data_IF_587328245421
#
_entry.id   IF_587328245421
#
_cell.length_a   1.000
_cell.length_b   1.000
_cell.length_c   1.000
_cell.angle_alpha   90.00
_cell.angle_beta   90.00
_cell.angle_gamma   90.00
#
_symmetry.space_group_name_H-M   'P 1'
#
loop_
_entity.id
_entity.type
_entity.pdbx_description
1 polymer ?
#
# COMPACT_ATOMS: atom_id res chain seq x y z
N UNK A 1 2.45 11.32 1.65
CA UNK A 1 1.19 12.00 1.45
C UNK A 1 1.45 13.22 1.52
N UNK A 2 1.40 13.84 2.80
CA UNK A 2 1.56 15.49 2.34
C UNK A 2 2.53 16.56 1.29
N UNK A 3 3.41 16.35 1.10
CA UNK A 3 4.40 16.76 0.17
C UNK A 3 3.50 16.08 -1.28
N UNK A 4 3.23 15.64 -1.23
CA UNK A 4 2.41 15.71 -2.55
C UNK A 4 1.35 16.31 -2.93
N UNK A 5 0.55 16.64 -2.20
CA UNK A 5 -0.28 17.86 -1.98
C UNK A 5 0.31 19.43 -1.97
N UNK A 6 0.95 19.40 -1.06
CA UNK A 6 1.71 20.75 -0.83
C UNK A 6 2.40 21.80 -1.58
N UNK A 7 3.35 20.43 -2.68
CA UNK A 7 3.86 20.79 -4.23
C UNK A 7 3.12 20.67 -5.03
N UNK A 8 2.37 20.50 -5.38
CA UNK A 8 1.69 20.18 -6.74
C UNK A 8 -0.05 21.20 -7.07
N UNK A 9 -0.71 21.18 -5.39
CA UNK A 9 -1.85 22.15 -5.61
C UNK A 9 -1.37 23.58 -4.74
N UNK A 10 -3.01 24.11 -4.99
CA UNK A 10 -3.04 25.18 -4.26
C UNK A 10 -4.43 25.65 -3.65
N UNK A 11 -4.36 26.49 -2.91
CA UNK A 11 -5.75 26.41 -2.15
C UNK A 11 -6.62 26.59 -2.97
N UNK A 12 -7.93 26.22 -2.83
CA UNK A 12 -9.19 26.29 -4.18
C UNK A 12 -9.12 25.72 -5.33
N UNK A 13 -7.83 24.58 -5.16
CA UNK A 13 -8.14 23.47 -6.40
C UNK A 13 -8.65 22.05 -6.15
N UNK A 14 -9.08 21.71 -6.83
CA UNK A 14 -9.70 20.72 -6.82
C UNK A 14 -9.26 19.47 -7.10
N UNK A 15 -9.07 18.07 -6.11
CA UNK A 15 -8.80 17.06 -6.25
C UNK A 15 -9.92 15.90 -6.05
N UNK A 16 -9.54 14.85 -6.22
CA UNK A 16 -10.53 13.81 -6.75
C UNK A 16 -9.79 12.65 -5.60
N UNK A 17 -10.27 12.06 -4.72
CA UNK A 17 -9.54 11.18 -3.69
C UNK A 17 -10.57 9.53 -3.88
N UNK A 18 -9.61 8.87 -4.02
CA UNK A 18 -10.32 7.40 -4.13
C UNK A 18 -10.06 6.76 -2.41
N UNK A 19 -11.35 6.79 -1.97
CA UNK A 19 -12.02 6.31 -0.41
C UNK A 19 -12.25 4.94 -0.38
N UNK A 20 -11.51 4.18 -0.31
CA UNK A 20 -11.50 2.58 -0.52
C UNK A 20 -10.99 1.64 1.07
N UNK A 21 -10.10 2.76 2.31
CA UNK A 21 -10.21 2.07 3.39
C UNK A 21 -9.61 3.53 4.16
N UNK A 22 -8.78 3.69 5.39
CA UNK A 22 -7.78 4.12 5.98
C UNK A 22 -6.78 5.23 5.52
N UNK A 23 -6.21 4.97 4.16
CA UNK A 23 -4.89 5.61 3.99
C UNK A 23 -5.84 6.20 2.84
N UNK A 24 -6.59 5.68 2.20
CA UNK A 24 -7.63 6.28 0.87
C UNK A 24 -8.32 7.55 1.69
N UNK A 25 -9.51 7.54 2.93
CA UNK A 25 -9.22 8.55 3.61
C UNK A 25 -8.79 9.60 3.91
N UNK A 26 -7.10 9.34 4.28
CA UNK A 26 -6.33 10.11 4.55
C UNK A 26 -6.17 11.24 3.71
N UNK A 27 -6.14 11.02 2.50
CA UNK A 27 -6.14 11.54 1.08
C UNK A 27 -7.09 13.07 1.11
N UNK A 28 -7.82 12.66 1.60
CA UNK A 28 -9.32 13.76 1.54
C UNK A 28 -8.99 14.73 3.02
N UNK A 29 -8.44 13.96 4.16
CA UNK A 29 -8.37 14.87 4.99
C UNK A 29 -6.88 15.83 4.79
N UNK A 30 -5.84 15.22 4.00
CA UNK A 30 -4.83 16.45 4.15
C UNK A 30 -5.06 17.41 2.77
N UNK A 31 -5.54 16.92 1.68
CA UNK A 31 -5.96 18.15 0.76
C UNK A 31 -6.95 19.10 1.99
N UNK A 32 -8.14 18.75 1.99
CA UNK A 32 -8.40 19.89 3.25
C UNK A 32 -7.77 20.57 3.78
N UNK A 33 -7.13 19.99 4.55
CA UNK A 33 -5.96 21.15 5.18
C UNK A 33 -5.36 21.87 4.69
N UNK A 34 -4.92 21.76 3.48
CA UNK A 34 -4.58 22.45 2.48
C UNK A 34 -5.30 23.34 1.57
N UNK A 35 -6.66 23.23 2.16
CA UNK A 35 -7.34 24.34 1.52
C UNK A 35 -7.84 23.77 -0.04
N UNK A 36 -7.65 22.40 -0.30
CA UNK A 36 -8.13 21.96 -1.43
C UNK A 36 -9.52 21.08 -1.46
N UNK A 37 -10.09 21.71 -2.50
CA UNK A 37 -12.08 21.29 -2.38
C UNK A 37 -11.70 19.67 -2.86
N UNK A 38 -12.34 18.68 -1.92
CA UNK A 38 -12.33 17.40 -2.26
C UNK A 38 -13.21 16.73 -2.65
N UNK A 39 -13.69 15.75 -3.88
CA UNK A 39 -14.60 15.23 -4.23
C UNK A 39 -13.79 13.73 -4.07
N UNK A 40 -15.05 13.18 -3.46
CA UNK A 40 -14.57 11.36 -2.96
C UNK A 40 -15.08 10.45 -3.73
N UNK A 41 -14.51 9.81 -4.63
CA UNK A 41 -15.15 8.35 -4.61
C UNK A 41 -14.77 7.47 -3.16
N UNK A 42 -16.48 7.06 -2.99
CA UNK A 42 -16.36 6.53 -1.59
C UNK A 42 -16.35 4.60 -2.40
N UNK A 43 -15.40 3.74 -1.83
CA UNK A 43 -15.96 2.82 -2.60
C UNK A 43 -15.65 1.69 -1.52
N UNK A 44 -16.07 0.48 -1.20
CA UNK A 44 -16.98 0.02 -0.14
C UNK A 44 -15.55 -1.09 0.00
N UNK A 45 -15.18 -1.01 1.65
CA UNK A 45 -14.40 -1.46 2.15
C UNK A 45 -13.99 -3.29 1.75
N UNK A 46 -13.10 -3.64 0.92
CA UNK A 46 -13.16 -4.69 0.35
C UNK A 46 -13.28 -4.89 -0.93
N UNK A 47 -13.54 -3.99 -1.45
CA UNK A 47 -13.92 -3.38 -3.03
C UNK A 47 -12.75 -3.04 -3.61
N UNK A 48 -12.17 -3.08 -4.84
CA UNK A 48 -11.40 -1.75 -6.03
C UNK A 48 -12.23 -0.76 -6.38
N UNK A 49 -11.59 0.37 -6.45
CA UNK A 49 -11.97 1.03 -7.24
C UNK A 49 -12.21 0.75 -8.74
N UNK A 50 -13.61 0.95 -9.13
CA UNK A 50 -13.71 0.47 -10.86
C UNK A 50 -13.61 1.69 -11.61
N UNK A 51 -12.09 1.88 -12.31
CA UNK A 51 -12.00 2.92 -12.99
C UNK A 51 -12.51 3.70 -14.37
N UNK A 52 -14.11 2.88 -14.47
CA UNK A 52 -14.82 3.30 -14.99
C UNK A 52 -15.91 4.95 -14.20
N UNK A 53 -15.76 4.64 -12.35
CA UNK A 53 -15.89 5.55 -11.89
C UNK A 53 -14.76 6.91 -12.08
N UNK A 54 -13.82 6.51 -11.98
CA UNK A 54 -13.08 7.52 -12.24
C UNK A 54 -12.81 8.31 -13.35
N UNK A 55 -13.18 7.56 -14.64
CA UNK A 55 -13.17 8.34 -16.04
C UNK A 55 -14.59 9.43 -15.79
N UNK A 56 -15.43 8.80 -15.43
CA UNK A 56 -16.62 9.65 -15.27
C UNK A 56 -16.76 10.78 -14.21
N UNK A 57 -16.07 10.49 -13.03
CA UNK A 57 -15.62 11.99 -12.18
C UNK A 57 -15.25 13.27 -13.15
N UNK A 58 -13.73 12.62 -13.81
CA UNK A 58 -13.22 13.40 -14.74
C UNK A 58 -13.97 14.20 -15.42
N UNK A 59 -14.93 13.03 -16.96
CA UNK A 59 -15.39 13.88 -17.62
C UNK A 59 -17.07 14.73 -17.20
N UNK A 60 -16.69 14.88 -15.91
CA UNK A 60 -18.34 15.38 -15.23
C UNK A 60 -17.44 17.14 -14.76
N UNK A 61 -16.16 16.83 -14.10
CA UNK A 61 -15.52 17.83 -13.61
C UNK A 61 -14.05 18.11 -14.03
N UNK A 62 -13.62 18.92 -15.51
CA UNK A 62 -12.58 18.51 -16.12
C UNK A 62 -11.87 19.65 -15.93
N UNK A 63 -12.24 20.31 -14.16
CA UNK A 63 -11.24 21.06 -13.24
C UNK A 63 -10.43 20.65 -12.19
N UNK A 64 -10.38 19.56 -11.98
CA UNK A 64 -10.05 18.62 -11.29
C UNK A 64 -8.43 18.42 -11.42
N UNK A 65 -7.65 18.41 -10.72
CA UNK A 65 -6.23 19.05 -11.10
C UNK A 65 -5.31 17.63 -10.13
N UNK A 66 -5.78 16.84 -9.78
CA UNK A 66 -5.24 15.74 -9.22
C UNK A 66 -6.00 14.32 -8.96
N UNK A 67 -6.04 13.55 -9.33
CA UNK A 67 -6.74 11.80 -8.34
C UNK A 67 -5.65 11.41 -7.25
N UNK A 68 -6.13 11.09 -6.28
CA UNK A 68 -4.93 10.68 -5.13
C UNK A 68 -5.82 8.75 -4.98
N UNK A 69 -5.01 7.93 -4.93
CA UNK A 69 -5.11 6.80 -4.86
C UNK A 69 -3.99 5.83 -4.40
N UNK A 70 -4.09 4.87 -3.64
CA UNK A 70 -3.52 3.71 -3.19
C UNK A 70 -2.94 3.23 -4.05
N UNK A 71 -1.90 2.43 -4.69
CA UNK A 71 -1.72 1.24 -4.91
C UNK A 71 -2.09 -0.16 -4.14
N UNK A 72 -2.43 0.02 -3.04
CA UNK A 72 -2.49 -1.23 -2.06
C UNK A 72 -2.98 -0.47 -0.59
N UNK A 73 -4.51 -0.41 -0.61
CA UNK A 73 -4.70 -0.08 0.28
C UNK A 73 -4.80 -1.32 1.94
N UNK A 74 -4.23 -0.55 2.20
CA UNK A 74 -3.01 -1.77 3.65
C UNK A 74 -4.42 -2.15 4.46
N UNK A 75 -5.48 -0.99 4.60
CA UNK A 75 -6.55 -1.38 6.33
C UNK A 75 -7.32 -2.16 5.26
N UNK A 76 -7.50 -2.76 4.14
CA UNK A 76 -8.65 -3.96 3.79
C UNK A 76 -7.67 -4.66 3.52
N UNK A 77 -6.73 -4.64 2.86
CA UNK A 77 -6.18 -5.68 2.13
C UNK A 77 -6.10 -5.56 0.24
N UNK A 78 -6.89 -4.71 -0.34
CA UNK A 78 -7.22 -4.52 -1.63
C UNK A 78 -6.30 -3.56 -2.46
N UNK A 79 -5.89 -4.51 -3.49
CA UNK A 79 -4.84 -3.37 -4.90
C UNK A 79 -6.12 -2.83 -5.31
N UNK A 80 -5.86 -1.63 -5.66
CA UNK A 80 -6.49 -0.78 -6.87
C UNK A 80 -5.64 -0.81 -8.25
N UNK A 81 -6.40 -0.83 -9.52
CA UNK A 81 -5.93 -1.01 -10.43
C UNK A 81 -4.94 0.43 -11.12
N UNK A 82 -4.03 0.90 -10.64
CA UNK A 82 -3.18 2.19 -10.82
C UNK A 82 -2.50 2.26 -12.40
N UNK A 83 -2.67 1.29 -13.07
CA UNK A 83 -2.23 1.19 -14.47
C UNK A 83 -3.53 1.98 -15.39
N UNK A 84 -4.70 0.98 -15.29
CA UNK A 84 -5.64 1.76 -15.72
C UNK A 84 -6.33 3.29 -15.58
N UNK A 85 -6.39 3.46 -14.39
CA UNK A 85 -6.12 4.82 -13.73
C UNK A 85 -5.08 5.35 -14.55
N UNK A 86 -3.72 5.30 -14.78
CA UNK A 86 -2.75 6.10 -15.45
C UNK A 86 -3.07 6.09 -17.06
N UNK A 87 -3.83 5.38 -17.98
CA UNK A 87 -4.52 5.20 -19.00
C UNK A 87 -5.01 6.07 -19.23
N UNK A 88 -6.48 6.27 -17.84
CA UNK A 88 -7.17 7.39 -17.98
C UNK A 88 -6.70 8.93 -17.83
N UNK A 89 -5.98 9.18 -16.88
CA UNK A 89 -5.53 10.37 -16.40
C UNK A 89 -4.71 10.68 -17.29
N UNK A 90 -3.61 10.02 -18.06
CA UNK A 90 -3.10 10.78 -19.11
C UNK A 90 -4.13 11.63 -20.46
N UNK A 91 -4.78 10.80 -20.34
CA UNK A 91 -5.66 11.92 -21.38
C UNK A 91 -6.33 13.46 -20.98
N UNK A 92 -5.98 13.62 -19.69
CA UNK A 92 -6.08 14.81 -19.06
C UNK A 92 -4.87 15.84 -18.97
N UNK A 93 -4.86 16.44 -19.42
CA UNK A 93 -3.27 17.72 -18.92
C UNK A 93 -3.65 18.44 -18.28
N UNK A 94 -4.82 18.93 -17.57
CA UNK A 94 -4.81 19.85 -16.26
C UNK A 94 -4.90 18.96 -15.28
N UNK A 95 -4.52 17.46 -15.34
CA UNK A 95 -4.97 16.85 -14.35
C UNK A 95 -3.59 15.72 -13.69
N UNK A 96 -2.70 15.15 -13.02
CA UNK A 96 -1.84 14.59 -12.55
C UNK A 96 -2.47 12.93 -11.17
N UNK A 97 -1.97 12.25 -11.64
CA UNK A 97 -1.96 10.75 -10.46
C UNK A 97 -1.00 11.02 -10.07
N UNK A 98 -1.87 10.48 -8.34
CA UNK A 98 -0.63 10.81 -7.92
C UNK A 98 -1.12 9.48 -6.94
N UNK A 99 -0.27 8.60 -6.82
CA UNK A 99 -0.30 7.12 -6.38
C UNK A 99 0.38 6.84 -4.58
N UNK A 100 0.05 6.09 -4.01
CA UNK A 100 0.46 6.10 -2.98
C UNK A 100 0.87 4.57 -3.13
N UNK A 101 2.38 4.43 -3.31
CA UNK A 101 2.93 3.11 -3.52
C UNK A 101 3.87 2.09 -2.12
N UNK A 102 3.03 2.91 -1.01
CA UNK A 102 4.04 2.87 0.67
C UNK A 102 3.72 1.03 0.77
N UNK A 103 2.95 0.51 0.46
CA UNK A 103 3.13 -0.88 0.34
C UNK A 103 2.79 -1.75 -1.14
N UNK A 104 3.11 -1.12 -1.84
CA UNK A 104 3.16 -1.53 -3.48
C UNK A 104 4.14 -1.86 -3.51
N UNK A 105 4.83 -0.68 -3.85
CA UNK A 105 6.83 -0.66 -4.21
C UNK A 105 7.46 -1.72 -3.60
N UNK A 106 8.16 -2.63 -4.50
CA UNK A 106 8.60 -3.78 -4.03
C UNK A 106 8.06 -4.84 -3.82
N UNK A 107 6.50 -4.62 -4.24
CA UNK A 107 5.82 -6.22 -3.99
C UNK A 107 5.22 -6.24 -5.14
N UNK A 108 4.02 -5.95 -6.07
CA UNK A 108 4.49 -6.21 -7.36
C UNK A 108 5.13 -4.98 -8.30
N UNK A 109 4.69 -5.16 -9.61
CA UNK A 109 5.36 -4.42 -10.73
C UNK A 109 4.87 -3.19 -11.20
N UNK A 110 5.60 -1.54 -10.66
CA UNK A 110 4.73 -0.22 -11.00
C UNK A 110 5.45 0.59 -11.67
N UNK A 111 4.83 0.40 -12.85
CA UNK A 111 5.89 0.67 -14.02
C UNK A 111 5.24 2.38 -14.25
N UNK A 112 6.00 3.21 -13.63
CA UNK A 112 5.84 4.19 -13.50
C UNK A 112 5.36 5.15 -14.37
N UNK A 113 6.87 5.05 -15.66
CA UNK A 113 6.89 6.43 -16.90
C UNK A 113 5.67 5.46 -18.03
N UNK A 114 5.54 3.81 -17.97
CA UNK A 114 5.05 3.38 -18.72
C UNK A 114 3.35 3.37 -18.71
N UNK A 115 2.76 3.46 -17.26
CA UNK A 115 1.37 3.65 -16.77
C UNK A 115 1.63 4.88 -16.60
N UNK A 116 2.07 5.83 -17.15
CA UNK A 116 1.55 7.08 -16.92
C UNK A 116 1.98 7.95 -15.68
N UNK A 117 2.23 7.43 -14.48
CA UNK A 117 1.52 7.63 -13.23
C UNK A 117 2.66 8.93 -12.45
N UNK A 118 2.18 10.36 -12.51
CA UNK A 118 2.44 11.18 -12.49
C UNK A 118 3.02 11.20 -11.10
N UNK A 119 2.78 11.10 -10.17
CA UNK A 119 3.77 11.00 -8.65
C UNK A 119 3.48 9.78 -8.11
N UNK A 120 4.98 8.67 -7.69
CA UNK A 120 4.55 7.67 -7.04
C UNK A 120 5.48 8.34 -5.75
N UNK A 121 4.49 7.77 -4.34
CA UNK A 121 4.94 7.98 -3.77
C UNK A 121 5.41 6.75 -2.53
N UNK A 122 6.34 6.55 -1.68
CA UNK A 122 6.70 5.16 -0.98
C UNK A 122 7.63 5.83 0.13
N UNK A 123 7.99 4.32 1.26
CA UNK A 123 8.63 4.75 2.23
C UNK A 123 9.70 3.73 2.85
N UNK A 124 10.49 3.89 3.47
CA UNK A 124 11.62 2.98 3.52
C UNK A 124 10.83 1.64 4.65
N UNK A 125 10.09 1.52 4.67
CA UNK A 125 9.84 0.72 6.29
C UNK A 125 8.59 -0.46 5.71
N UNK A 126 8.41 -0.75 4.93
CA UNK A 126 7.92 -1.23 4.06
C UNK A 126 8.33 -2.18 3.01
N UNK A 127 8.73 -2.84 1.97
CA UNK A 127 9.00 -3.83 1.19
C UNK A 127 10.47 -3.19 0.97
N UNK A 128 11.28 -2.23 1.41
CA UNK A 128 11.97 -2.03 1.28
C UNK A 128 13.19 -2.20 2.38
N UNK A 129 12.84 -3.22 3.30
CA UNK A 129 12.89 -3.71 4.63
C UNK A 129 14.01 -2.90 5.61
N UNK A 130 13.67 -1.42 5.43
CA UNK A 130 14.51 -0.97 6.51
C UNK A 130 13.52 0.29 7.99
N UNK A 131 14.37 0.94 8.60
CA UNK A 131 13.30 1.18 9.29
C UNK A 131 12.69 2.37 8.92
N UNK A 132 11.29 3.36 9.45
CA UNK A 132 10.79 4.37 9.23
C UNK A 132 11.80 5.13 9.42
N UNK A 133 11.88 6.48 8.35
CA UNK A 133 12.79 7.42 8.61
C UNK A 133 13.54 7.99 6.56
N UNK A 134 12.77 7.37 5.60
CA UNK A 134 12.90 7.98 4.57
C UNK A 134 11.99 7.74 3.89
N UNK A 135 10.95 8.94 2.84
CA UNK A 135 10.19 8.72 2.05
C UNK A 135 10.83 8.87 0.56
N UNK A 136 10.33 8.46 -0.72
CA UNK A 136 10.76 8.80 -2.09
C UNK A 136 9.36 8.98 -2.76
N UNK A 137 9.59 10.26 -3.52
CA UNK A 137 8.64 10.56 -4.54
C UNK A 137 9.64 10.20 -6.19
N UNK A 138 8.86 9.93 -6.74
CA UNK A 138 8.99 9.74 -8.27
C UNK A 138 7.99 11.08 -8.75
N UNK A 139 8.87 11.81 -9.62
CA UNK A 139 7.83 12.81 -10.36
C UNK A 139 7.60 13.21 -11.94
N UNK A 140 6.96 13.07 -12.53
CA UNK A 140 7.03 13.36 -13.92
C UNK A 140 6.97 15.01 -14.40
N UNK A 141 7.64 15.01 -15.34
CA UNK A 141 7.40 16.30 -15.91
C UNK A 141 6.62 16.96 -16.24
N UNK A 142 4.92 16.38 -16.12
CA UNK A 142 3.97 17.00 -15.97
C UNK A 142 3.82 17.36 -14.67
N UNK A 143 3.86 16.65 -13.79
CA UNK A 143 3.82 16.95 -12.37
C UNK A 143 4.43 18.23 -11.70
N UNK A 144 5.78 18.30 -12.37
CA UNK A 144 6.94 19.50 -12.05
C UNK A 144 6.19 20.54 -13.01
N UNK A 145 5.59 20.63 -13.95
CA UNK A 145 4.96 21.56 -14.46
C UNK A 145 3.46 22.24 -13.40
N UNK A 146 3.21 21.31 -12.58
CA UNK A 146 2.54 22.01 -11.64
C UNK A 146 3.00 22.52 -10.56
N UNK A 147 3.96 21.70 -9.51
CA UNK A 147 4.79 22.15 -8.84
C UNK A 147 5.62 23.96 -9.08
N UNK A 148 5.39 23.71 -10.39
CA UNK A 148 5.87 25.66 -10.65
C UNK A 148 4.84 26.66 -10.42
N UNK A 149 3.40 26.40 -10.33
CA UNK A 149 2.57 26.80 -10.24
C UNK A 149 1.57 26.72 -9.27
N UNK A 150 2.00 25.64 -8.37
CA UNK A 150 1.53 25.63 -7.18
C UNK A 150 2.14 26.55 -5.92
N UNK A 151 1.06 26.78 -5.11
CA UNK A 151 0.92 28.56 -4.42
C UNK A 151 0.77 27.62 -2.79
N UNK A 152 0.44 26.60 -2.47
CA UNK A 152 0.53 26.03 -1.12
C UNK A 152 2.18 26.08 -0.29
N UNK A 153 1.98 26.97 0.64
CA UNK A 153 3.57 26.93 1.90
C UNK A 153 4.18 25.14 1.96
N UNK A 154 5.05 25.33 1.63
CA UNK A 154 5.90 24.19 1.51
C UNK A 154 7.54 24.50 2.18
N UNK A 155 7.98 24.08 3.30
CA UNK A 155 9.18 24.58 3.88
C UNK A 155 10.08 23.25 3.61
N UNK A 156 9.75 22.20 5.16
CA UNK A 156 10.43 21.27 5.26
C UNK A 156 10.59 20.78 3.61
N UNK A 157 9.26 19.92 3.10
CA UNK A 157 8.69 18.99 2.00
C UNK A 157 8.46 19.66 0.94
N UNK A 158 9.83 20.67 0.48
CA UNK A 158 9.77 21.05 -0.89
C UNK A 158 10.63 20.79 -1.68
N UNK A 159 10.10 20.26 -2.48
CA UNK A 159 9.87 19.73 -3.48
C UNK A 159 11.20 19.82 -4.53
N UNK A 160 10.76 21.07 -5.13
CA UNK A 160 11.79 22.05 -5.75
C UNK A 160 13.06 21.98 -5.51
N UNK A 161 13.46 22.64 -4.10
CA UNK A 161 14.94 22.62 -3.15
C UNK A 161 15.29 21.40 -3.07
N UNK A 162 14.43 20.78 -2.82
CA UNK A 162 15.22 19.20 -2.84
C UNK A 162 15.70 18.69 -4.17
N UNK A 163 14.75 19.16 -5.12
CA UNK A 163 15.51 18.49 -6.83
C UNK A 163 16.79 19.30 -6.79
N UNK A 164 16.55 20.90 -6.75
CA UNK A 164 18.14 21.55 -6.78
C UNK A 164 18.86 21.17 -5.76
N UNK A 165 18.86 20.30 -4.88
CA UNK A 165 20.26 20.03 -4.18
C UNK A 165 20.43 18.86 -4.47
N UNK A 166 19.89 18.10 -4.80
CA UNK A 166 20.37 16.72 -5.10
C UNK A 166 21.00 16.71 -6.63
N UNK A 167 21.13 17.87 -7.41
CA UNK A 167 21.46 18.15 -8.46
C UNK A 167 22.91 18.29 -8.15
N UNK A 168 23.01 19.07 -7.11
CA UNK A 168 24.42 18.94 -6.32
C UNK A 168 24.90 18.15 -5.20
N UNK A 169 24.56 16.70 -5.42
CA UNK A 169 24.71 15.71 -4.15
C UNK A 169 24.42 16.31 -2.71
N UNK A 170 23.71 16.85 -2.73
CA UNK A 170 23.35 17.44 -1.40
C UNK A 170 21.30 17.12 -1.15
N UNK A 171 21.40 16.95 0.26
CA UNK A 171 19.84 16.83 0.67
C UNK A 171 19.47 18.35 0.67
N UNK A 172 18.36 18.94 1.12
CA UNK A 172 17.93 20.12 1.81
C UNK A 172 18.03 20.34 3.26
N UNK A 173 18.09 18.92 3.44
CA UNK A 173 18.08 19.37 5.17
C UNK A 173 19.01 18.13 5.08
N UNK A 174 19.62 17.64 6.58
CA UNK A 174 20.61 16.62 7.23
C UNK A 174 20.03 15.27 6.70
N UNK A 175 20.84 14.33 6.33
CA UNK A 175 20.68 13.41 5.21
C UNK A 175 20.50 12.59 6.60
N UNK A 176 19.56 11.42 6.96
CA UNK A 176 19.81 9.99 7.13
C UNK A 176 20.83 9.28 6.76
N UNK A 177 22.08 9.24 7.02
CA UNK A 177 23.03 8.38 6.41
C UNK A 177 22.82 6.87 6.43
N UNK A 178 22.99 6.68 7.84
CA UNK A 178 22.41 5.50 8.44
C UNK A 178 21.47 4.59 7.45
N UNK A 179 20.32 5.20 7.37
CA UNK A 179 19.10 4.46 6.64
C UNK A 179 19.97 4.18 4.53
N UNK A 180 20.57 5.54 4.30
CA UNK A 180 21.03 5.55 2.86
C UNK A 180 21.96 4.28 2.68
N UNK A 181 22.99 4.47 3.32
CA UNK A 181 23.46 3.19 3.73
C UNK A 181 22.61 1.73 3.84
N UNK A 182 21.77 1.73 4.43
CA UNK A 182 21.24 0.50 4.77
C UNK A 182 20.07 0.37 3.50
N UNK A 183 19.79 1.20 2.47
CA UNK A 183 19.24 1.18 1.20
C UNK A 183 20.30 1.01 0.53
N UNK A 184 21.49 1.04 -0.06
CA UNK A 184 22.50 0.52 -0.97
C UNK A 184 22.50 -1.08 -0.35
N UNK A 185 22.44 -1.36 0.59
CA UNK A 185 21.93 -2.83 0.95
C UNK A 185 21.05 -3.45 0.00
N UNK A 186 19.63 -2.76 -0.01
CA UNK A 186 18.44 -3.19 -0.01
C UNK A 186 18.45 -3.42 -1.30
N UNK A 187 18.78 -2.31 -2.23
CA UNK A 187 19.31 -2.30 -3.58
C UNK A 187 20.27 -3.69 -4.52
N UNK A 188 21.20 -4.01 -3.62
CA UNK A 188 21.95 -4.74 -3.75
C UNK A 188 21.19 -5.95 -3.52
N UNK A 189 20.76 -6.73 -2.46
CA UNK A 189 19.81 -7.94 -2.52
C UNK A 189 18.65 -7.33 -3.32
N UNK A 190 17.86 -6.66 -3.57
CA UNK A 190 16.87 -6.55 -4.95
C UNK A 190 17.66 -6.97 -5.74
N UNK A 191 18.57 -6.73 -6.80
CA UNK A 191 19.28 -6.86 -7.96
C UNK A 191 20.09 -8.04 -8.00
N UNK A 192 20.48 -8.65 -6.83
CA UNK A 192 20.94 -9.98 -7.04
C UNK A 192 19.75 -11.14 -6.90
N UNK A 193 18.56 -10.79 -6.29
CA UNK A 193 17.33 -11.87 -6.50
C UNK A 193 16.71 -11.32 -8.50
N UNK A 194 16.72 -10.34 -8.57
CA UNK A 194 16.02 -9.81 -9.78
C UNK A 194 15.03 -9.56 -9.48
N UNK A 195 14.35 -8.44 -10.19
CA UNK A 195 12.61 -7.95 -9.39
C UNK A 195 11.96 -8.79 -9.75
N UNK A 196 12.09 -9.16 -11.32
CA UNK A 196 10.41 -10.49 -11.76
C UNK A 196 10.67 -11.46 -10.80
N UNK A 197 11.97 -11.94 -10.44
CA UNK A 197 11.60 -13.06 -9.50
C UNK A 197 11.03 -12.47 -7.98
N UNK A 198 11.54 -11.45 -7.57
CA UNK A 198 11.58 -10.65 -6.19
C UNK A 198 9.74 -10.96 -6.25
N UNK A 199 8.90 -9.97 -7.74
CA UNK A 199 7.32 -9.57 -7.16
C UNK A 199 6.95 -11.58 -7.46
N UNK A 200 7.38 -12.28 -8.31
CA UNK A 200 6.92 -14.03 -8.53
C UNK A 200 7.11 -14.33 -6.98
N UNK A 201 7.64 -14.64 -6.37
CA UNK A 201 8.21 -14.55 -4.86
C UNK A 201 7.04 -14.14 -3.96
N UNK A 202 6.74 -12.94 -3.86
CA UNK A 202 5.83 -11.61 -3.53
C UNK A 202 4.29 -12.58 -3.22
N UNK A 203 4.00 -12.72 -4.98
CA UNK A 203 3.08 -13.65 -5.76
C UNK A 203 2.81 -14.82 -4.69
N UNK A 204 3.52 -15.29 -4.88
CA UNK A 204 3.34 -17.15 -4.59
C UNK A 204 3.04 -16.68 -2.98
N UNK A 205 4.24 -16.03 -2.19
CA UNK A 205 3.71 -16.13 -0.75
C UNK A 205 2.29 -15.67 -0.32
N UNK A 206 1.62 -14.70 -0.82
CA UNK A 206 0.43 -13.67 -0.85
C UNK A 206 -0.55 -15.36 -1.25
N UNK A 207 -0.21 -16.09 -2.26
CA UNK A 207 -1.36 -16.88 -2.66
C UNK A 207 -1.07 -18.11 -1.66
N UNK A 208 0.11 -18.47 -0.64
CA UNK A 208 0.22 -19.47 -0.10
C UNK A 208 -0.29 -19.24 1.37
N UNK A 209 -0.14 -17.73 1.20
CA UNK A 209 -1.06 -17.31 2.61
C UNK A 209 -2.44 -17.02 2.68
N UNK A 210 -3.56 -16.62 1.50
CA UNK A 210 -4.44 -17.07 1.77
C UNK A 210 -5.36 -17.65 1.53
N UNK A 211 -4.71 -19.01 0.35
CA UNK A 211 -5.29 -20.30 0.69
C UNK A 211 -5.12 -20.87 1.77
N UNK A 212 -4.05 -20.78 2.64
CA UNK A 212 -3.48 -21.37 3.88
C UNK A 212 -4.76 -21.39 4.94
N UNK A 213 -5.02 -19.82 4.95
CA UNK A 213 -6.04 -19.14 5.79
C UNK A 213 -7.42 -19.88 5.28
N UNK A 214 -7.98 -19.61 3.99
CA UNK A 214 -9.22 -20.48 3.54
C UNK A 214 -9.08 -22.25 3.99
N UNK A 215 -8.06 -22.74 3.77
CA UNK A 215 -8.08 -23.81 4.49
C UNK A 215 -8.50 -24.23 5.41
N UNK A 216 -7.85 -23.84 6.47
CA UNK A 216 -8.00 -23.29 8.09
C UNK A 216 -9.52 -22.68 8.28
N UNK A 217 -10.16 -22.47 7.58
CA UNK A 217 -11.87 -22.49 7.23
C UNK A 217 -11.97 -20.78 7.64
N UNK A 218 -10.99 -19.88 7.22
CA UNK A 218 -11.10 -18.77 7.06
C UNK A 218 -11.62 -18.07 6.26
N UNK A 219 -12.10 -17.11 6.64
CA UNK A 219 -12.72 -15.88 5.12
C UNK A 219 -11.52 -15.13 4.85
N UNK A 220 -11.11 -14.66 3.93
CA UNK A 220 -10.41 -13.71 3.77
C UNK A 220 -11.38 -12.34 3.12
N UNK A 221 -10.92 -10.93 3.58
CA UNK A 221 -11.74 -9.91 3.58
C UNK A 221 -12.08 -9.62 2.21
N UNK A 222 -10.55 -9.11 1.59
CA UNK A 222 -10.94 -8.25 -0.37
C UNK A 222 -11.76 -9.29 -0.63
N UNK A 223 -12.76 -8.92 -1.52
CA UNK A 223 -13.74 -9.05 -2.03
C UNK A 223 -13.33 -9.74 -3.76
N UNK A 224 -12.50 -8.81 -4.24
CA UNK A 224 -11.94 -8.78 -5.44
C UNK A 224 -10.22 -7.92 -4.98
N UNK A 225 -9.62 -8.12 -6.31
CA UNK A 225 -8.37 -7.84 -6.27
C UNK A 225 -7.47 -7.71 -5.25
N UNK A 226 -7.24 -8.74 -4.64
CA UNK A 226 -6.55 -8.81 -3.03
C UNK A 226 -4.71 -8.55 -3.19
N UNK A 227 -4.02 -7.62 -2.67
CA UNK A 227 -3.10 -7.31 -2.46
C UNK A 227 -2.18 -8.33 -2.14
N UNK A 228 -0.64 -8.20 -2.92
CA UNK A 228 0.11 -9.28 -2.39
C UNK A 228 1.49 -9.07 -1.52
N UNK A 229 1.11 -7.33 -1.06
CA UNK A 229 1.73 -6.75 0.38
C UNK A 229 1.09 -7.80 1.79
N UNK A 230 -0.11 -7.76 1.82
CA UNK A 230 -0.56 -8.39 2.79
C UNK A 230 -1.49 -9.12 2.78
N UNK A 231 -1.98 -10.10 3.82
CA UNK A 231 -3.28 -10.78 3.36
C UNK A 231 -4.36 -10.26 4.82
N UNK A 232 -5.68 -9.72 4.72
CA UNK A 232 -6.68 -9.25 5.43
C UNK A 232 -7.78 -10.59 5.68
N UNK A 233 -7.67 -11.01 7.07
CA UNK A 233 -8.68 -12.27 7.34
C UNK A 233 -9.67 -11.77 8.00
N UNK A 234 -10.70 -12.22 7.83
CA UNK A 234 -11.73 -12.08 9.05
C UNK A 234 -11.85 -13.19 9.87
N UNK A 235 -12.22 -12.37 11.28
CA UNK A 235 -12.05 -13.30 12.06
C UNK A 235 -13.21 -14.05 12.25
N UNK A 236 -13.62 -15.16 12.70
CA UNK A 236 -14.27 -16.28 12.66
C UNK A 236 -15.70 -15.85 13.65
N UNK A 237 -17.06 -15.95 13.22
CA UNK A 237 -17.84 -15.84 14.20
C UNK A 237 -17.63 -15.97 15.85
N UNK A 238 -18.11 -15.26 16.36
CA UNK A 238 -17.32 -15.76 17.76
C UNK A 238 -16.25 -15.52 18.32
N UNK A 239 -15.42 -14.76 17.70
CA UNK A 239 -13.62 -14.61 18.07
C UNK A 239 -13.56 -13.07 17.60
N UNK A 240 -13.12 -12.52 18.61
CA UNK A 240 -13.28 -11.12 18.59
C UNK A 240 -11.11 -11.49 17.49
N UNK A 241 -11.16 -10.25 16.49
CA UNK A 241 -10.00 -10.53 15.54
C UNK A 241 -8.77 -9.75 17.08
N UNK A 242 -8.84 -8.81 17.81
CA UNK A 242 -8.20 -8.65 18.47
C UNK A 242 -7.64 -9.38 19.13
N UNK A 243 -8.14 -10.56 19.96
CA UNK A 243 -7.75 -11.67 20.59
C UNK A 243 -7.16 -12.45 19.92
N UNK A 244 -7.27 -12.54 18.28
CA UNK A 244 -6.13 -13.31 17.64
C UNK A 244 -5.26 -12.81 16.96
N UNK A 245 -4.48 -11.73 16.85
CA UNK A 245 -3.41 -11.05 16.91
C UNK A 245 -2.47 -10.62 18.29
N UNK A 246 -3.47 -10.29 19.56
CA UNK A 246 -2.25 -10.62 20.71
C UNK A 246 -2.22 -12.14 20.98
N UNK A 247 -2.75 -12.74 20.52
CA UNK A 247 -2.25 -14.14 21.29
C UNK A 247 -1.02 -14.89 20.77
N UNK A 248 -1.41 -14.10 18.78
CA UNK A 248 0.11 -14.17 18.11
C UNK A 248 1.07 -13.74 18.59
N UNK A 249 1.29 -12.40 19.64
CA UNK A 249 1.97 -11.63 19.46
C UNK A 249 2.54 -12.45 20.86
N UNK A 250 1.34 -12.79 21.93
CA UNK A 250 2.08 -12.97 23.54
C UNK A 250 2.39 -14.48 23.61
N UNK A 251 1.87 -15.26 22.55
CA UNK A 251 2.33 -16.71 22.79
C UNK A 251 3.31 -17.23 21.82
N UNK A 252 3.28 -16.86 20.61
CA UNK A 252 4.26 -17.23 19.50
C UNK A 252 4.97 -15.83 18.68
N UNK A 253 5.39 -14.88 19.81
CA UNK A 253 5.97 -14.04 19.03
C UNK A 253 6.22 -12.93 17.69
N UNK A 254 4.78 -13.52 17.16
CA UNK A 254 4.65 -13.06 15.79
C UNK A 254 3.40 -11.31 15.78
N UNK A 255 4.27 -10.96 15.37
CA UNK A 255 3.78 -9.63 14.98
C UNK A 255 2.68 -9.28 14.24
N UNK A 256 1.16 -9.29 14.27
CA UNK A 256 0.06 -9.24 13.27
C UNK A 256 -0.54 -7.53 13.62
N UNK A 257 -1.39 -7.06 12.50
CA UNK A 257 -1.98 -6.05 13.12
C UNK A 257 -3.33 -6.29 13.12
N UNK A 258 -4.33 -5.31 13.60
CA UNK A 258 -5.63 -5.39 13.99
C UNK A 258 -6.68 -4.88 12.89
N UNK A 259 -7.61 -4.78 12.69
CA UNK A 259 -8.73 -4.42 12.07
C UNK A 259 -8.81 -2.48 12.56
N UNK A 260 -8.92 -1.90 11.59
CA UNK A 260 -8.97 -0.35 11.75
C UNK A 260 -10.49 0.11 11.91
N UNK A 261 -10.85 1.30 12.45
CA UNK A 261 -12.53 1.82 12.25
C UNK A 261 -13.52 0.93 12.17
N UNK A 262 -14.07 0.42 11.63
CA UNK A 262 -15.24 -0.09 11.18
C UNK A 262 -14.99 -1.42 11.19
N UNK A 263 -13.70 -1.95 10.77
CA UNK A 263 -13.05 -3.42 10.85
C UNK A 263 -12.37 -3.89 12.56
N UNK A 264 -12.08 -2.84 13.01
CA UNK A 264 -11.61 -3.23 15.07
C UNK A 264 -12.51 -4.39 14.89
N UNK A 265 -11.74 -5.54 15.37
CA UNK A 265 -12.33 -6.74 15.76
C UNK A 265 -12.78 -7.92 15.06
N UNK A 266 -13.05 -7.30 13.93
CA UNK A 266 -13.08 -8.26 12.54
C UNK A 266 -12.54 -9.06 11.86
N UNK A 267 -11.49 -7.86 11.22
CA UNK A 267 -10.39 -8.55 10.78
C UNK A 267 -9.37 -8.69 11.34
N UNK A 268 -8.30 -9.15 11.14
CA UNK A 268 -6.25 -9.61 11.31
C UNK A 268 -5.61 -9.25 10.20
N UNK A 269 -4.01 -8.33 10.40
CA UNK A 269 -3.61 -8.41 8.97
C UNK A 269 -2.52 -9.28 9.24
N UNK A 270 -1.71 -10.20 7.88
CA UNK A 270 -0.53 -10.36 7.94
C UNK A 270 0.11 -10.12 6.94
N UNK A 271 1.38 -9.53 7.14
CA UNK A 271 2.39 -8.98 5.95
C UNK A 271 3.20 -10.14 5.12
N UNK A 272 3.43 -10.22 4.29
CA UNK A 272 4.43 -10.83 3.71
C UNK A 272 5.18 -10.37 2.71
N UNK A 273 5.35 -8.96 2.64
CA UNK A 273 6.31 -8.08 1.56
C UNK A 273 7.73 -7.80 2.49
N UNK A 274 8.74 -7.51 1.53
CA UNK A 274 10.25 -7.58 2.12
C UNK A 274 11.09 -8.82 2.08
N UNK A 275 11.62 -9.16 3.44
CA UNK A 275 12.28 -9.46 3.51
C UNK A 275 11.93 -11.53 4.25
N UNK A 276 10.37 -11.19 3.77
CA UNK A 276 9.59 -12.62 4.56
C UNK A 276 9.56 -13.48 2.99
N UNK A 277 9.85 -15.01 3.96
CA UNK A 277 10.32 -16.32 3.43
C UNK A 277 8.72 -17.44 3.39
N UNK A 278 8.90 -18.54 2.63
CA UNK A 278 7.95 -19.11 2.59
C UNK A 278 7.87 -20.22 4.82
N UNK A 279 9.07 -19.67 5.47
CA UNK A 279 8.67 -20.49 6.52
C UNK A 279 8.13 -19.23 7.50
N UNK A 280 8.46 -18.09 7.20
CA UNK A 280 7.24 -17.23 7.77
C UNK A 280 5.86 -16.83 7.14
N UNK A 281 5.50 -17.40 6.17
CA UNK A 281 4.32 -18.03 5.85
C UNK A 281 3.69 -19.13 6.87
N UNK A 282 4.52 -20.29 6.68
CA UNK A 282 3.88 -21.44 7.00
C UNK A 282 3.79 -21.05 8.71
N UNK A 283 4.62 -20.51 9.33
CA UNK A 283 4.67 -20.30 10.60
C UNK A 283 3.38 -19.55 11.13
N UNK A 284 3.28 -18.48 10.16
CA UNK A 284 1.93 -17.40 10.39
C UNK A 284 0.26 -17.97 10.39
N UNK A 285 0.42 -19.17 9.57
CA UNK A 285 -0.60 -20.10 9.18
C UNK A 285 -0.47 -20.87 10.36
N UNK A 286 0.21 -21.80 10.48
CA UNK A 286 0.10 -22.79 11.87
C UNK A 286 -0.13 -21.96 13.20
N UNK A 287 0.77 -20.93 13.83
CA UNK A 287 0.01 -20.46 14.75
C UNK A 287 -0.84 -19.84 14.82
N UNK A 288 -2.01 -19.33 13.61
CA UNK A 288 -2.96 -18.71 13.61
C UNK A 288 -4.15 -20.33 13.78
N UNK A 289 -3.61 -21.04 13.49
CA UNK A 289 -4.88 -22.29 13.59
C UNK A 289 -4.17 -22.59 15.16
N UNK A 290 -3.34 -22.70 15.53
CA UNK A 290 -2.90 -22.99 17.02
C UNK A 290 -3.56 -21.78 18.01
N UNK A 291 -3.63 -20.41 18.04
CA UNK A 291 -4.64 -19.59 18.34
C UNK A 291 -6.27 -19.37 18.17
N UNK A 292 -6.28 -20.23 17.14
CA UNK A 292 -8.24 -20.45 17.18
C UNK A 292 -8.54 -21.23 17.76
N UNK A 293 -7.90 -22.41 18.21
CA UNK A 293 -7.81 -23.70 19.08
C UNK A 293 -7.50 -23.27 20.21
N UNK A 294 -7.04 -22.63 20.58
CA UNK A 294 -6.87 -22.25 22.23
C UNK A 294 -7.96 -21.14 22.61
N UNK A 295 -8.40 -20.21 21.18
CA UNK A 295 -9.39 -19.72 21.47
C UNK A 295 -11.30 -20.16 22.16
N UNK A 296 -10.68 -21.65 21.41
CA UNK A 296 -12.15 -22.60 21.44
C UNK A 296 -12.80 -22.79 20.05
N UNK A 297 -12.05 -22.02 18.98
CA UNK A 297 -12.72 -22.53 17.68
C UNK A 297 -12.43 -23.71 16.87
N UNK A 298 -13.32 -24.12 16.30
CA UNK A 298 -13.12 -25.39 15.47
C UNK A 298 -12.34 -25.33 14.38
N UNK A 299 -10.86 -25.58 14.86
CA UNK A 299 -9.99 -25.15 13.51
C UNK A 299 -9.28 -27.02 13.64
N UNK A 300 -8.71 -27.54 12.27
CA UNK A 300 -8.53 -28.85 12.50
C UNK A 300 -6.89 -28.38 11.73
N UNK A 301 -5.98 -28.35 12.81
CA UNK A 301 -4.88 -28.29 12.74
C UNK A 301 -3.71 -29.02 12.05
N UNK A 302 -2.91 -28.24 10.74
CA UNK A 302 -2.45 -28.74 9.60
C UNK A 302 -2.69 -28.27 8.95
N UNK A 303 -4.19 -27.92 8.22
CA UNK A 303 -5.14 -27.99 7.43
C UNK A 303 -4.13 -26.78 6.57
N UNK A 304 -4.25 -25.76 6.90
CA UNK A 304 -4.24 -24.66 6.41
C UNK A 304 -2.08 -24.34 5.85
N UNK A 305 -1.47 -25.05 7.01
CA UNK A 305 -0.21 -25.39 6.69
C UNK A 305 -0.16 -26.50 5.33
N UNK A 306 -0.73 -27.24 5.54
CA UNK A 306 -0.48 -28.29 4.40
C UNK A 306 -0.76 -27.56 2.79
N UNK A 307 -1.91 -26.75 3.27
CA UNK A 307 -2.16 -25.91 1.69
C UNK A 307 -1.05 -25.21 1.53
N UNK A 308 -0.69 -24.45 2.32
CA UNK A 308 0.27 -23.66 2.44
C UNK A 308 1.76 -24.23 1.85
N UNK A 309 2.25 -25.27 2.14
CA UNK A 309 2.96 -26.20 1.56
C UNK A 309 2.82 -26.39 0.58
N UNK A 310 1.90 -27.47 -0.29
CA UNK A 310 0.94 -27.10 -1.28
C UNK A 310 1.42 -26.29 -2.58
N UNK A 311 1.38 -24.84 -1.97
CA UNK A 311 1.14 -23.44 -3.15
C UNK A 311 3.06 -23.34 -3.16
N UNK A 312 3.76 -23.38 -2.09
CA UNK A 312 5.02 -22.84 -1.74
C UNK A 312 5.95 -23.74 -2.54
N UNK A 313 5.88 -25.31 -2.83
CA UNK A 313 6.41 -26.38 -3.42
C UNK A 313 6.20 -26.14 -4.71
N UNK A 314 5.27 -25.82 -5.40
CA UNK A 314 4.54 -25.33 -6.92
C UNK A 314 5.62 -24.80 -7.73
N UNK A 315 6.47 -25.20 -8.90
CA UNK A 315 7.41 -24.65 -9.74
C UNK A 315 6.81 -23.85 -10.55
#
# INVERSE_FOLDING_TARGET
MEGSISNFLSPGDKALCINGGKFGERWGKICKAFGVQVTEIKVEWGDAVDPKAVADALKADPSIKAVYVQASETSTGVSHDVKALGEIVKGYENTILVVDAITALGVFDIKTDAWGLDVVITGSQKALMLPPGMAFVSVSDKAWAFAEKAKNASFYFNFKKERENQAKNQTLFTPTVSLIIGLQEVFRIMKAEGLDKMFARQGQLAHAMREGMKAAGLAIFPKNSPSDALTTVCSPDGVDGQAIYKNLRVQYGITAAGGQDQLKGKVFRLSHMGYADRFDVITAVAATEMVLKGLGHSVKLGSGVGKAQEILMAK
#
